data_IF_750454765956
#
_entry.id   IF_750454765956
#
_cell.length_a   1.000
_cell.length_b   1.000
_cell.length_c   1.000
_cell.angle_alpha   90.00
_cell.angle_beta   90.00
_cell.angle_gamma   90.00
#
_symmetry.space_group_name_H-M   'P 1'
#
loop_
_entity.id
_entity.type
_entity.pdbx_description
1 polymer ?
#
# COMPACT_ATOMS: atom_id res chain seq x y z
N UNK A 1 5.67 -12.21 -9.86
CA UNK A 1 5.07 -11.15 -9.30
C UNK A 1 4.43 -11.46 -8.00
N UNK A 2 5.30 -11.36 -6.53
CA UNK A 2 4.28 -11.61 -5.63
C UNK A 2 3.32 -10.76 -5.35
N UNK A 3 1.50 -11.24 -4.96
CA UNK A 3 0.27 -10.71 -4.31
C UNK A 3 0.59 -10.10 -3.44
N UNK A 4 -0.02 -8.68 -3.34
CA UNK A 4 0.07 -7.81 -2.12
C UNK A 4 -1.26 -7.39 -1.78
N UNK A 5 -2.05 -7.54 -0.64
CA UNK A 5 -3.34 -7.44 -0.35
C UNK A 5 -3.50 -5.83 0.89
N UNK A 6 -4.27 -5.84 1.43
CA UNK A 6 -5.07 -4.97 2.15
C UNK A 6 -6.47 -5.41 2.85
N UNK A 7 -6.38 -5.39 4.36
CA UNK A 7 -7.57 -5.17 4.65
C UNK A 7 -8.25 -3.93 4.38
N UNK A 8 -9.74 -4.28 4.36
CA UNK A 8 -10.94 -3.35 4.17
C UNK A 8 -10.79 -2.48 5.54
N UNK A 9 -11.05 -2.94 6.28
CA UNK A 9 -11.00 -2.45 7.73
C UNK A 9 -10.16 -1.54 8.35
N UNK A 10 -9.01 -2.35 8.43
CA UNK A 10 -7.91 -1.81 9.10
C UNK A 10 -6.42 -1.19 8.05
N UNK A 11 -7.27 -1.22 7.05
CA UNK A 11 -6.63 -0.30 5.57
C UNK A 11 -4.57 -0.81 5.41
N UNK A 12 -4.57 -1.73 6.39
CA UNK A 12 -3.02 -2.60 6.49
C UNK A 12 -2.55 -2.95 5.32
N UNK A 13 -1.38 -2.72 4.62
CA UNK A 13 -0.83 -3.68 3.56
C UNK A 13 -0.06 -4.58 3.64
N UNK A 14 -0.25 -5.38 3.13
CA UNK A 14 0.52 -6.97 3.77
C UNK A 14 0.67 -7.88 2.72
N UNK A 15 1.50 -9.31 2.68
CA UNK A 15 1.62 -10.41 1.94
C UNK A 15 0.78 -10.96 2.73
N UNK A 16 0.16 -12.70 1.94
CA UNK A 16 -0.30 -13.52 1.86
C UNK A 16 -0.33 -14.17 3.18
N UNK A 17 1.28 -14.53 3.70
CA UNK A 17 1.51 -14.87 4.75
C UNK A 17 2.13 -14.23 6.10
N UNK A 18 1.66 -12.93 5.36
CA UNK A 18 1.50 -12.19 6.97
C UNK A 18 0.35 -11.61 6.83
N UNK A 19 -0.90 -12.40 7.05
CA UNK A 19 -2.51 -11.85 6.91
C UNK A 19 -2.24 -10.79 8.33
N UNK A 20 -3.63 -10.02 7.74
CA UNK A 20 -4.09 -8.93 9.21
C UNK A 20 -4.48 -9.50 10.65
N UNK A 21 -4.33 -9.50 11.31
CA UNK A 21 -4.58 -10.18 12.67
C UNK A 21 -6.14 -9.13 13.08
N UNK A 22 -6.79 -9.04 12.23
CA UNK A 22 -8.21 -8.14 12.13
C UNK A 22 -9.24 -9.48 12.11
N UNK A 23 -10.12 -9.88 12.42
CA UNK A 23 -11.33 -10.23 12.75
C UNK A 23 -12.43 -10.19 11.44
N UNK A 24 -11.98 -9.12 11.03
CA UNK A 24 -13.07 -9.10 9.91
C UNK A 24 -12.77 -9.94 8.58
N UNK A 25 -11.19 -10.25 8.34
CA UNK A 25 -11.43 -11.10 7.04
C UNK A 25 -11.77 -10.06 5.89
N UNK A 26 -12.13 -9.55 5.84
CA UNK A 26 -12.16 -8.47 4.63
C UNK A 26 -11.41 -8.02 4.23
N UNK A 27 -10.46 -8.94 3.37
CA UNK A 27 -9.35 -8.84 2.41
C UNK A 27 -9.28 -8.45 1.04
N UNK A 28 -8.94 -7.59 0.32
CA UNK A 28 -8.59 -7.27 -1.23
C UNK A 28 -7.49 -7.35 -1.29
N UNK A 29 -7.43 -7.61 -2.73
CA UNK A 29 -5.45 -7.64 -3.54
C UNK A 29 -5.77 -6.09 -3.84
N UNK A 30 -4.16 -5.50 -3.36
CA UNK A 30 -3.72 -4.12 -4.09
C UNK A 30 -3.56 -4.45 -5.41
N UNK A 31 -3.74 -3.84 -5.97
CA UNK A 31 -3.77 -3.38 -7.38
C UNK A 31 -3.07 -1.81 -7.93
N UNK A 32 -2.43 -2.18 -9.11
CA UNK A 32 -1.48 -0.54 -9.58
C UNK A 32 -2.83 0.06 -10.06
N UNK A 33 -2.16 1.28 -8.93
CA UNK A 33 -3.13 2.41 -9.43
C UNK A 33 -3.78 2.79 -7.78
N UNK A 34 -3.85 1.95 -7.07
CA UNK A 34 -3.86 1.85 -6.03
C UNK A 34 -4.14 2.98 -5.00
N UNK A 35 -5.23 3.63 -4.32
CA UNK A 35 -4.22 5.31 -3.99
C UNK A 35 -3.74 4.40 -2.29
N UNK A 36 -2.74 5.28 -2.02
CA UNK A 36 -1.59 4.52 -0.45
C UNK A 36 -1.74 5.90 -0.17
N UNK A 37 -1.50 6.42 1.40
CA UNK A 37 -0.24 6.96 2.20
C UNK A 37 0.15 6.16 2.54
N UNK A 38 1.66 7.23 2.66
CA UNK A 38 2.80 6.63 3.44
C UNK A 38 2.55 7.07 5.46
N UNK A 39 2.62 6.14 6.26
CA UNK A 39 2.38 6.43 7.48
C UNK A 39 3.57 7.27 8.21
N UNK A 40 3.08 7.93 9.24
CA UNK A 40 4.15 9.03 9.57
C UNK A 40 4.33 10.25 8.50
N UNK A 41 3.97 10.48 8.01
CA UNK A 41 3.93 11.40 6.61
C UNK A 41 2.87 12.08 6.21
N UNK A 42 2.79 13.26 5.56
CA UNK A 42 1.32 13.52 4.69
C UNK A 42 1.87 12.88 3.32
N UNK A 43 2.74 12.19 2.84
CA UNK A 43 2.53 11.82 1.70
C UNK A 43 1.45 10.87 1.12
N UNK A 44 0.93 10.98 0.23
CA UNK A 44 -0.40 10.14 -0.69
C UNK A 44 0.38 9.95 -1.83
N UNK A 45 -0.01 8.76 -2.49
CA UNK A 45 0.12 8.28 -4.23
C UNK A 45 -0.69 7.17 -4.23
N UNK A 46 0.22 7.04 -5.46
CA UNK A 46 -0.99 5.51 -5.95
C UNK A 46 -0.06 4.38 -6.70
N UNK A 47 -0.24 3.31 -5.85
CA UNK A 47 1.32 1.90 -6.15
C UNK A 47 1.38 1.94 -7.82
N UNK A 48 2.31 2.18 -7.97
CA UNK A 48 2.73 2.07 -9.41
C UNK A 48 3.41 0.89 -9.73
N UNK A 49 3.88 -0.10 -9.16
CA UNK A 49 4.66 -1.12 -8.75
C UNK A 49 5.01 -1.96 -8.20
N UNK A 50 5.18 -3.43 -7.77
CA UNK A 50 4.89 -4.47 -6.88
C UNK A 50 6.44 -5.03 -6.84
N UNK A 51 7.04 -4.68 -5.88
CA UNK A 51 8.31 -5.57 -6.10
C UNK A 51 8.79 -6.67 -4.73
N UNK A 52 8.42 -7.71 -4.96
CA UNK A 52 8.39 -8.76 -3.54
C UNK A 52 7.76 -7.61 -2.46
N UNK A 53 9.03 -7.19 -1.28
CA UNK A 53 7.97 -6.60 -0.69
C UNK A 53 8.04 -4.89 -0.54
N UNK A 54 8.41 -4.79 -1.33
CA UNK A 54 8.32 -3.22 -1.64
C UNK A 54 7.32 -2.51 -2.77
N UNK A 55 6.24 -1.75 -2.55
CA UNK A 55 5.70 -0.77 -3.10
C UNK A 55 6.71 0.19 -3.97
N UNK A 56 6.54 0.04 -5.19
CA UNK A 56 7.01 1.88 -5.50
C UNK A 56 5.82 2.45 -6.41
N UNK A 57 5.52 3.74 -5.21
CA UNK A 57 4.49 4.59 -4.86
C UNK A 57 4.85 5.76 -5.57
N UNK A 58 3.73 6.27 -6.69
CA UNK A 58 3.79 7.51 -7.33
C UNK A 58 3.22 8.58 -6.65
N UNK A 59 4.14 9.35 -5.75
CA UNK A 59 3.84 9.99 -4.93
C UNK A 59 2.73 11.63 -5.92
N UNK A 60 1.82 11.71 -5.64
CA UNK A 60 0.99 12.62 -5.99
C UNK A 60 0.38 13.77 -4.83
N UNK A 61 0.66 13.95 -3.67
CA UNK A 61 0.21 14.82 -2.52
C UNK A 61 1.18 16.02 -2.89
N UNK A 62 2.17 15.90 -3.49
CA UNK A 62 3.74 16.71 -3.82
C UNK A 62 3.44 18.03 -4.79
N UNK A 63 4.18 18.67 -4.88
CA UNK A 63 4.03 19.77 -6.29
C UNK A 63 4.71 18.84 -7.37
N UNK A 64 6.18 18.35 -6.87
CA UNK A 64 6.39 16.91 -8.15
C UNK A 64 5.98 16.02 -8.17
N UNK A 65 5.33 15.33 -9.12
CA UNK A 65 5.56 13.91 -9.15
C UNK A 65 6.68 13.00 -9.23
N UNK A 66 7.04 12.39 -8.72
CA UNK A 66 7.76 11.44 -8.31
C UNK A 66 8.00 10.12 -7.78
N UNK A 67 8.75 9.04 -8.28
CA UNK A 67 8.06 7.50 -8.15
C UNK A 67 9.01 7.27 -6.00
N UNK A 68 8.53 6.76 -5.27
CA UNK A 68 9.07 6.57 -4.07
C UNK A 68 9.16 4.94 -3.55
N UNK A 69 9.59 4.31 -3.33
CA UNK A 69 10.20 2.98 -3.14
C UNK A 69 9.90 2.98 -1.34
N UNK A 70 8.76 2.05 -0.73
CA UNK A 70 8.45 2.18 0.64
C UNK A 70 7.98 0.31 0.94
N UNK A 71 8.30 0.32 2.27
CA UNK A 71 7.89 -1.25 2.20
C UNK A 71 6.72 -1.24 2.58
N UNK A 72 5.84 -2.42 2.69
CA UNK A 72 4.18 -2.34 2.85
C UNK A 72 3.94 -2.26 4.11
N UNK A 73 4.81 -2.16 5.37
CA UNK A 73 4.68 -1.72 6.49
C UNK A 73 4.48 -0.71 6.40
N UNK A 74 5.24 0.27 5.78
CA UNK A 74 4.86 1.66 5.56
C UNK A 74 3.68 2.50 4.97
N UNK A 75 3.31 1.52 4.28
CA UNK A 75 2.19 1.76 3.59
C UNK A 75 0.90 1.49 4.03
N UNK A 76 -0.05 2.49 3.49
CA UNK A 76 -1.70 2.46 4.39
C UNK A 76 -2.72 2.89 3.30
N UNK A 77 -3.90 2.23 2.85
CA UNK A 77 -4.95 1.91 1.87
C UNK A 77 -5.29 3.05 2.46
N UNK A 78 -5.60 3.75 1.29
CA UNK A 78 -6.84 5.15 1.51
C UNK A 78 -7.95 5.05 0.49
N UNK A 79 -9.35 5.94 0.66
CA UNK A 79 -10.34 5.77 -0.24
C UNK A 79 -10.46 5.26 -1.70
#
# INVERSE_FOLDING_TARGET
MRKVYFCNVCRKVFHEENACTCEANDIKQVKLGTPVNVIGTKLKGKVYRIKNDVLELVITSSKDRYIKPCKLEDVRKII
#
